data_IF_976590493729
#
_entry.id   IF_976590493729
#
_cell.length_a   1.000
_cell.length_b   1.000
_cell.length_c   1.000
_cell.angle_alpha   90.00
_cell.angle_beta   90.00
_cell.angle_gamma   90.00
#
_symmetry.space_group_name_H-M   'P 1'
#
loop_
_entity.id
_entity.type
_entity.pdbx_description
1 polymer ?
#
# COMPACT_ATOMS: atom_id res chain seq x y z
N UNK A 1 -3.30 9.88 -18.40
CA UNK A 1 -4.92 10.05 -18.43
C UNK A 1 -5.26 10.14 -17.24
N UNK A 2 -6.06 11.08 -16.30
CA UNK A 2 -6.78 10.98 -15.03
C UNK A 2 -7.80 10.48 -15.05
N UNK A 3 -8.15 9.01 -14.35
CA UNK A 3 -9.29 8.11 -14.89
C UNK A 3 -10.66 8.76 -14.81
N UNK A 4 -10.67 9.62 -14.06
CA UNK A 4 -12.83 10.66 -13.76
C UNK A 4 -12.68 11.54 -13.86
N UNK A 5 -11.64 12.19 -14.82
CA UNK A 5 -11.24 13.24 -15.47
C UNK A 5 -12.87 13.71 -16.63
N UNK A 6 -13.38 14.71 -16.14
CA UNK A 6 -15.09 15.36 -16.51
C UNK A 6 -15.59 14.30 -15.90
N UNK A 7 -15.76 13.56 -15.38
CA UNK A 7 -16.98 12.62 -14.89
C UNK A 7 -17.85 12.95 -13.59
N UNK A 8 -18.98 13.00 -14.01
CA UNK A 8 -20.37 13.65 -12.58
C UNK A 8 -20.56 11.83 -11.94
N UNK A 9 -20.14 12.23 -10.24
CA UNK A 9 -20.07 11.20 -9.39
C UNK A 9 -21.22 11.58 -8.37
N UNK A 10 -22.14 10.44 -8.16
CA UNK A 10 -23.20 10.85 -7.30
C UNK A 10 -23.43 9.50 -6.22
N UNK A 11 -23.20 9.95 -4.94
CA UNK A 11 -23.66 8.72 -3.37
C UNK A 11 -25.40 8.78 -3.53
N UNK A 12 -25.33 7.24 -3.14
CA UNK A 12 -26.77 7.18 -2.58
C UNK A 12 -26.55 6.35 -1.51
N UNK A 13 -27.15 6.20 -0.04
CA UNK A 13 -27.40 5.59 1.13
C UNK A 13 -25.50 5.79 1.89
N UNK A 14 -24.87 6.42 1.37
CA UNK A 14 -24.17 7.36 2.37
C UNK A 14 -23.54 8.29 1.66
N UNK A 15 -22.42 9.19 2.80
CA UNK A 15 -21.58 9.92 2.51
C UNK A 15 -19.77 9.57 3.06
N UNK A 16 -18.88 9.92 2.10
CA UNK A 16 -17.57 9.62 2.19
C UNK A 16 -16.85 10.58 1.96
N UNK A 17 -16.24 11.72 2.49
CA UNK A 17 -15.83 13.02 2.25
C UNK A 17 -14.37 12.72 1.68
N UNK A 18 -13.77 11.75 2.36
CA UNK A 18 -12.38 11.38 1.69
C UNK A 18 -12.51 10.87 0.64
N UNK A 19 -13.32 10.01 -0.06
CA UNK A 19 -13.82 9.61 -1.71
C UNK A 19 -14.52 10.75 -2.45
N UNK A 20 -15.08 11.78 -2.04
CA UNK A 20 -15.04 12.86 -2.60
C UNK A 20 -13.98 13.38 -3.04
N UNK A 21 -13.16 13.97 -2.48
CA UNK A 21 -11.81 14.56 -2.43
C UNK A 21 -10.70 13.61 -3.62
N UNK A 22 -10.85 12.47 -3.48
CA UNK A 22 -10.11 11.65 -4.17
C UNK A 22 -10.66 11.77 -5.85
N UNK A 23 -12.05 11.49 -5.59
CA UNK A 23 -12.74 11.91 -7.15
C UNK A 23 -12.24 13.21 -7.81
N UNK A 24 -12.65 14.24 -7.04
CA UNK A 24 -11.95 15.25 -7.30
C UNK A 24 -10.69 15.73 -7.83
N UNK A 25 -9.68 14.83 -7.18
CA UNK A 25 -8.09 14.77 -7.44
C UNK A 25 -8.04 13.98 -8.09
N UNK A 26 -8.87 13.11 -9.06
CA UNK A 26 -8.42 12.70 -10.19
C UNK A 26 -9.14 13.19 -11.30
N UNK A 27 -9.62 14.29 -11.26
CA UNK A 27 -10.51 15.17 -12.25
C UNK A 27 -12.07 14.82 -12.59
N UNK A 28 -12.49 14.47 -11.27
CA UNK A 28 -14.24 14.13 -11.27
C UNK A 28 -14.75 15.66 -10.63
N UNK A 29 -16.18 15.10 -10.57
CA UNK A 29 -17.02 16.06 -9.97
C UNK A 29 -17.96 15.39 -9.41
N UNK A 30 -18.35 15.53 -8.22
CA UNK A 30 -19.17 15.23 -6.82
C UNK A 30 -20.57 16.17 -7.26
N UNK A 31 -21.87 15.15 -7.33
CA UNK A 31 -23.10 15.81 -7.33
C UNK A 31 -24.25 15.43 -6.19
N UNK A 32 -24.96 16.11 -5.78
CA UNK A 32 -25.74 15.81 -4.51
C UNK A 32 -27.05 14.83 -4.86
N UNK A 33 -27.38 15.20 -6.20
CA UNK A 33 -28.55 14.59 -6.88
C UNK A 33 -28.34 13.88 -8.17
N UNK A 34 -29.06 12.91 -8.69
CA UNK A 34 -28.85 12.38 -9.64
C UNK A 34 -29.38 12.90 -11.10
N UNK A 35 -28.66 13.22 -11.78
CA UNK A 35 -29.62 14.18 -13.49
C UNK A 35 -29.04 13.55 -14.86
N UNK A 36 -29.38 14.25 -15.69
CA UNK A 36 -29.11 13.82 -16.95
C UNK A 36 -27.90 13.51 -17.22
N UNK A 37 -26.95 14.69 -16.42
CA UNK A 37 -25.40 14.76 -16.35
C UNK A 37 -24.53 13.66 -15.58
N UNK A 38 -25.46 12.84 -14.80
CA UNK A 38 -24.45 11.72 -13.69
C UNK A 38 -24.22 10.95 -15.04
N UNK A 39 -22.75 10.03 -14.93
CA UNK A 39 -21.71 8.90 -15.41
C UNK A 39 -21.55 7.97 -14.43
N UNK A 40 -22.31 8.40 -13.08
CA UNK A 40 -22.11 7.20 -12.55
C UNK A 40 -22.19 7.44 -11.00
N UNK A 41 -23.34 6.53 -10.28
CA UNK A 41 -23.71 6.05 -8.83
C UNK A 41 -23.20 5.28 -7.90
N UNK A 42 -22.21 5.62 -6.80
CA UNK A 42 -21.61 4.93 -6.04
C UNK A 42 -22.65 4.49 -4.71
N UNK A 43 -23.34 3.36 -4.49
CA UNK A 43 -24.22 3.05 -4.16
C UNK A 43 -23.97 2.18 -2.74
N UNK A 44 -24.70 2.57 -1.27
CA UNK A 44 -24.06 1.50 -0.24
C UNK A 44 -24.80 0.06 -0.36
N UNK A 45 -25.65 0.62 -1.35
CA UNK A 45 -26.69 -1.33 -1.75
C UNK A 45 -26.68 -0.65 -2.88
N UNK A 46 -26.67 -1.59 -3.88
CA UNK A 46 -27.57 -1.78 -5.55
C UNK A 46 -28.66 -2.47 -5.90
N UNK A 47 -28.88 -2.38 -4.71
CA UNK A 47 -30.71 -2.79 -4.75
C UNK A 47 -31.34 -1.29 -4.22
N UNK A 48 -31.09 -0.36 -3.70
CA UNK A 48 -31.52 0.85 -3.32
C UNK A 48 -32.32 1.09 -4.74
N UNK A 49 -34.08 1.35 -4.06
CA UNK A 49 -34.78 2.52 -5.08
C UNK A 49 -34.02 3.54 -6.26
N UNK A 50 -33.34 4.02 -5.30
CA UNK A 50 -32.95 5.51 -5.52
C UNK A 50 -31.75 4.81 -6.88
N UNK A 51 -30.98 3.42 -6.22
CA UNK A 51 -30.08 2.75 -7.34
C UNK A 51 -30.20 2.15 -8.66
N UNK A 52 -31.85 1.50 -8.33
CA UNK A 52 -32.28 0.93 -9.28
C UNK A 52 -32.81 1.67 -10.70
N UNK A 53 -33.75 2.83 -9.72
CA UNK A 53 -33.68 4.29 -10.98
C UNK A 53 -32.73 4.69 -11.62
N UNK A 54 -31.61 4.83 -11.08
CA UNK A 54 -30.59 5.36 -11.69
C UNK A 54 -30.15 4.26 -12.70
N UNK A 55 -30.07 3.08 -12.40
CA UNK A 55 -30.08 1.98 -13.81
C UNK A 55 -30.87 1.83 -14.96
N UNK A 56 -32.15 2.21 -14.30
CA UNK A 56 -33.24 2.74 -15.08
C UNK A 56 -32.93 3.59 -16.45
N UNK A 57 -32.37 4.51 -15.88
CA UNK A 57 -31.98 5.86 -16.37
C UNK A 57 -30.90 5.86 -17.28
N UNK A 58 -30.58 4.02 -17.24
CA UNK A 58 -28.87 4.40 -17.88
C UNK A 58 -27.73 4.37 -17.49
N UNK A 59 -27.43 5.39 -16.13
CA UNK A 59 -26.55 5.41 -15.21
C UNK A 59 -25.96 3.89 -15.03
N UNK A 60 -24.78 3.98 -15.09
CA UNK A 60 -23.59 2.86 -14.37
C UNK A 60 -23.74 3.34 -12.71
N UNK A 61 -24.03 1.93 -12.29
CA UNK A 61 -24.27 1.83 -10.82
C UNK A 61 -23.23 0.87 -10.16
N UNK A 62 -22.12 1.19 -8.73
CA UNK A 62 -21.99 0.28 -8.41
C UNK A 62 -21.57 0.40 -7.35
N UNK A 63 -20.77 -0.46 -6.45
CA UNK A 63 -20.72 -0.36 -4.86
C UNK A 63 -19.05 0.77 -4.72
N UNK A 64 -19.14 0.79 -3.41
CA UNK A 64 -17.49 1.43 -3.06
C UNK A 64 -16.63 0.55 -3.15
N UNK A 65 -17.04 -0.79 -3.05
CA UNK A 65 -15.41 -1.54 -3.45
C UNK A 65 -15.18 -1.58 -5.21
N UNK A 66 -16.33 -1.88 -5.65
CA UNK A 66 -16.08 -2.14 -7.19
C UNK A 66 -15.86 -0.80 -7.93
N UNK A 67 -16.32 0.33 -7.24
CA UNK A 67 -15.65 1.65 -7.83
C UNK A 67 -13.87 2.00 -7.32
N UNK A 68 -13.66 1.89 -6.13
CA UNK A 68 -12.36 1.20 -5.81
C UNK A 68 -11.23 0.86 -7.21
N UNK A 69 -11.72 -0.47 -7.05
CA UNK A 69 -11.27 -1.84 -7.94
C UNK A 69 -11.05 -1.15 -9.36
N UNK A 70 -12.21 -0.32 -9.84
CA UNK A 70 -12.03 0.41 -11.19
C UNK A 70 -11.25 1.23 -11.71
N UNK A 71 -11.44 2.66 -10.63
CA UNK A 71 -10.68 3.93 -10.44
C UNK A 71 -9.85 3.99 -9.73
N UNK A 72 -9.32 3.28 -8.96
CA UNK A 72 -8.06 3.33 -7.77
C UNK A 72 -7.22 1.92 -7.67
N UNK A 73 -7.92 1.06 -8.67
CA UNK A 73 -7.20 -0.48 -8.05
C UNK A 73 -5.59 -0.46 -8.69
N UNK A 74 -5.14 0.55 -9.77
CA UNK A 74 -4.09 1.32 -10.08
C UNK A 74 -3.39 1.36 -8.62
N UNK A 75 -3.75 1.39 -7.33
CA UNK A 75 -3.08 2.17 -6.45
C UNK A 75 -2.95 1.07 -5.16
N UNK A 76 -3.62 -0.48 -6.00
CA UNK A 76 -3.23 -1.32 -4.67
C UNK A 76 -2.03 -2.27 -4.65
N UNK A 77 -0.87 -2.26 -4.43
CA UNK A 77 -0.08 -2.79 -4.05
C UNK A 77 -0.02 -4.28 -3.45
N UNK A 78 0.89 -5.00 -3.50
CA UNK A 78 1.05 -5.99 -3.00
C UNK A 78 2.89 -6.46 -3.01
N UNK A 79 3.51 -7.08 -2.01
CA UNK A 79 4.70 -7.65 -1.96
C UNK A 79 5.08 -8.57 -1.02
N UNK A 80 5.84 -9.55 -1.15
CA UNK A 80 6.40 -10.54 -0.16
C UNK A 80 7.27 -10.46 0.71
N UNK A 81 7.56 -10.41 1.59
CA UNK A 81 8.80 -9.99 2.65
C UNK A 81 9.26 -11.61 2.26
N UNK A 82 11.00 -11.21 2.35
CA UNK A 82 11.78 -12.06 2.06
C UNK A 82 12.65 -12.21 4.05
N UNK A 83 12.62 -13.69 3.75
CA UNK A 83 13.65 -14.29 4.95
C UNK A 83 14.16 -15.67 4.86
N UNK A 84 15.79 -15.50 4.76
CA UNK A 84 16.32 -16.86 4.44
C UNK A 84 15.65 -18.12 3.15
N UNK A 85 15.12 -16.83 2.12
CA UNK A 85 14.05 -18.42 1.56
C UNK A 85 12.92 -18.60 1.87
N UNK A 86 12.22 -18.14 2.94
CA UNK A 86 11.08 -17.95 3.09
C UNK A 86 10.27 -16.43 2.72
N UNK A 87 8.68 -16.42 2.49
CA UNK A 87 8.06 -15.50 2.75
C UNK A 87 7.11 -14.52 3.65
N UNK A 88 7.99 -14.29 5.01
CA UNK A 88 6.96 -14.06 6.14
C UNK A 88 5.83 -13.52 6.01
N UNK A 89 6.02 -12.49 5.18
CA UNK A 89 4.33 -11.64 5.10
C UNK A 89 4.07 -11.05 3.91
N UNK A 90 2.64 -10.96 3.82
CA UNK A 90 2.06 -10.50 2.51
C UNK A 90 1.43 -9.10 3.26
N UNK A 91 2.54 -7.87 2.40
CA UNK A 91 2.27 -6.75 2.16
C UNK A 91 1.30 -6.36 1.32
N UNK A 92 0.63 -5.85 1.76
CA UNK A 92 -0.70 -5.40 1.19
C UNK A 92 -1.21 -3.56 1.07
N UNK A 93 -1.19 -2.63 0.01
CA UNK A 93 -1.12 -1.20 0.40
C UNK A 93 -2.21 -0.76 -0.97
N UNK A 94 -2.67 0.05 -0.16
CA UNK A 94 -3.70 1.19 -1.18
C UNK A 94 -2.65 2.57 -0.67
N UNK A 95 -3.12 3.64 -1.18
CA UNK A 95 -2.88 5.09 -1.08
C UNK A 95 -2.56 5.50 0.50
N UNK A 96 -3.63 5.19 1.13
CA UNK A 96 -4.39 5.56 2.30
C UNK A 96 -3.45 4.02 3.33
N UNK A 97 -3.70 3.47 3.50
CA UNK A 97 -3.68 2.57 4.40
C UNK A 97 -3.08 0.98 4.03
N UNK A 98 -2.33 0.61 4.92
CA UNK A 98 -1.41 -0.98 4.59
C UNK A 98 -2.29 -1.95 5.46
N UNK A 99 -2.25 -3.23 5.08
CA UNK A 99 -2.19 -4.35 5.73
C UNK A 99 -1.00 -5.41 5.70
N UNK A 100 -1.01 -6.06 6.90
CA UNK A 100 -0.05 -7.39 6.50
C UNK A 100 -0.71 -8.77 6.93
N UNK A 101 -0.45 -9.88 6.49
CA UNK A 101 -1.09 -11.20 6.48
C UNK A 101 0.37 -12.14 6.70
N UNK A 102 -0.17 -12.73 7.60
CA UNK A 102 1.18 -13.83 8.09
C UNK A 102 0.50 -15.70 6.65
N UNK A 103 1.78 -16.07 6.22
CA UNK A 103 1.48 -17.74 6.20
C UNK A 103 0.33 -17.98 6.69
N UNK A 104 -0.55 -18.87 5.69
CA UNK A 104 -1.69 -19.83 6.51
C UNK A 104 -0.71 -21.10 6.53
N UNK A 105 0.36 -21.58 6.33
CA UNK A 105 0.91 -22.66 6.71
C UNK A 105 2.07 -22.18 7.11
N UNK A 106 3.19 -22.54 8.03
CA UNK A 106 4.63 -22.03 8.27
C UNK A 106 5.35 -23.12 7.04
N UNK A 107 4.86 -24.10 6.45
CA UNK A 107 6.19 -24.50 5.61
C UNK A 107 6.15 -23.90 4.45
N UNK A 108 7.18 -24.22 3.82
CA UNK A 108 7.90 -23.24 2.22
C UNK A 108 6.86 -22.94 1.35
N UNK A 109 5.93 -24.11 1.02
CA UNK A 109 5.21 -23.74 -0.02
C UNK A 109 3.55 -23.57 0.39
N UNK A 110 4.08 -21.73 0.74
CA UNK A 110 2.84 -21.15 0.95
C UNK A 110 2.35 -20.29 -0.44
N UNK A 111 1.04 -21.26 -0.53
CA UNK A 111 -0.21 -20.28 -1.27
C UNK A 111 -0.61 -19.72 -0.87
N UNK A 112 -0.76 -19.32 0.30
CA UNK A 112 -2.07 -18.70 1.10
C UNK A 112 -1.57 -17.80 2.18
N UNK A 113 -2.16 -16.54 2.40
CA UNK A 113 -1.75 -15.79 3.55
C UNK A 113 -3.24 -15.12 3.85
N UNK A 114 -3.25 -15.51 4.93
CA UNK A 114 -4.99 -15.23 5.35
C UNK A 114 -5.21 -14.72 7.01
N UNK A 115 -4.05 -15.14 7.54
CA UNK A 115 -3.96 -14.54 9.14
C UNK A 115 -3.54 -13.30 9.25
N UNK A 116 -4.36 -12.21 9.47
CA UNK A 116 -4.26 -10.82 9.67
C UNK A 116 -2.82 -10.89 11.14
N UNK A 117 -1.99 -10.15 10.45
CA UNK A 117 -0.58 -9.35 11.63
C UNK A 117 -1.15 -7.98 12.09
N UNK A 118 -0.97 -7.12 10.41
CA UNK A 118 -1.33 -6.10 10.92
C UNK A 118 -2.93 -5.55 10.67
N UNK A 119 -3.83 -4.95 10.98
CA UNK A 119 -4.60 -4.75 10.63
C UNK A 119 -4.69 -3.28 9.69
N UNK A 120 -6.23 -2.97 9.15
CA UNK A 120 -6.16 -1.85 8.37
C UNK A 120 -5.15 -0.67 8.52
N UNK A 121 -4.07 -0.02 8.55
CA UNK A 121 -3.53 1.06 9.21
C UNK A 121 -3.03 1.62 8.62
N UNK A 122 -3.22 3.39 8.81
CA UNK A 122 -3.02 4.65 7.61
C UNK A 122 -1.23 5.10 7.63
N UNK A 123 -1.04 5.49 6.71
CA UNK A 123 0.49 6.32 6.69
C UNK A 123 0.38 7.34 5.87
N UNK A 124 1.62 7.85 6.09
CA UNK A 124 1.85 8.95 5.46
C UNK A 124 2.95 8.90 3.84
N UNK A 125 3.79 7.67 4.25
CA UNK A 125 5.24 7.51 3.99
C UNK A 125 5.36 6.22 3.48
N UNK A 126 5.36 5.26 2.36
CA UNK A 126 6.01 4.11 2.27
C UNK A 126 7.42 3.96 1.53
N UNK A 127 7.86 3.47 2.24
CA UNK A 127 9.38 2.87 1.17
C UNK A 127 9.62 1.47 0.88
N UNK A 128 9.31 1.18 0.02
CA UNK A 128 9.58 -0.55 -0.74
C UNK A 128 11.28 -0.83 -0.50
N UNK A 129 11.61 -1.64 0.42
CA UNK A 129 13.12 -2.16 0.12
C UNK A 129 13.19 -2.76 -1.20
N UNK A 130 14.23 -1.90 -1.38
CA UNK A 130 14.93 -2.56 -3.05
C UNK A 130 16.19 -3.35 -2.86
N UNK A 131 16.79 -4.46 -3.70
CA UNK A 131 18.00 -5.07 -3.70
C UNK A 131 18.96 -4.28 -4.66
N UNK A 132 19.29 -2.91 -4.78
CA UNK A 132 20.01 -2.34 -5.95
C UNK A 132 21.40 -3.48 -6.47
N UNK A 133 22.09 -3.22 -7.35
CA UNK A 133 23.16 -3.87 -7.74
C UNK A 133 24.10 -3.04 -7.18
N UNK A 134 24.62 -3.98 -6.53
CA UNK A 134 26.46 -4.00 -5.94
C UNK A 134 27.19 -5.05 -6.05
N UNK A 135 28.49 -4.66 -5.27
CA UNK A 135 29.43 -6.07 -5.92
C UNK A 135 28.89 -7.54 -4.68
N UNK A 136 28.51 -6.96 -3.44
CA UNK A 136 27.47 -8.54 -3.04
C UNK A 136 26.21 -9.13 -3.71
N UNK A 137 25.19 -8.24 -3.93
CA UNK A 137 24.09 -8.52 -5.04
C UNK A 137 24.53 -8.65 -6.35
N UNK A 138 25.43 -8.54 -6.91
CA UNK A 138 26.21 -9.12 -8.18
C UNK A 138 26.28 -10.37 -8.05
N UNK A 139 27.41 -10.88 -7.00
CA UNK A 139 28.02 -11.79 -6.96
C UNK A 139 26.81 -12.97 -6.55
N UNK A 140 25.60 -12.43 -5.55
CA UNK A 140 24.29 -13.60 -5.67
C UNK A 140 23.72 -13.46 -6.57
N UNK A 141 23.68 -12.50 -7.43
CA UNK A 141 22.79 -12.57 -8.43
C UNK A 141 21.03 -11.76 -7.91
N UNK A 142 21.41 -11.67 -6.30
CA UNK A 142 20.44 -11.01 -5.72
C UNK A 142 19.92 -9.33 -5.76
N UNK A 143 19.43 -8.98 -7.20
CA UNK A 143 18.93 -7.81 -7.39
C UNK A 143 18.27 -7.46 -8.39
N UNK A 144 17.85 -6.21 -8.43
CA UNK A 144 16.68 -5.99 -9.29
C UNK A 144 15.27 -6.18 -8.87
N UNK A 145 14.00 -5.46 -9.57
CA UNK A 145 12.74 -5.81 -9.56
C UNK A 145 12.19 -7.15 -8.87
N UNK A 146 12.98 -8.21 -9.04
CA UNK A 146 12.76 -9.30 -8.53
C UNK A 146 12.44 -9.63 -7.04
N UNK A 147 13.50 -8.51 -6.48
CA UNK A 147 13.31 -8.53 -5.16
C UNK A 147 12.57 -7.41 -4.30
N UNK A 148 11.63 -6.73 -5.61
CA UNK A 148 11.16 -5.14 -4.77
C UNK A 148 10.73 -5.78 -3.47
N UNK A 149 10.48 -4.86 -2.37
CA UNK A 149 9.31 -5.47 -1.93
C UNK A 149 9.90 -6.61 -0.87
N UNK A 150 11.09 -7.00 -0.69
CA UNK A 150 11.49 -8.23 0.46
C UNK A 150 12.03 -7.31 1.62
N UNK A 151 11.14 -6.07 1.86
CA UNK A 151 11.07 -5.38 3.02
C UNK A 151 9.96 -4.54 2.87
N UNK A 152 9.58 -3.59 3.35
CA UNK A 152 8.68 -2.77 3.53
C UNK A 152 8.79 -1.58 5.06
N UNK A 153 8.87 -0.47 4.57
CA UNK A 153 8.89 0.77 5.71
C UNK A 153 7.90 1.21 5.96
N UNK A 154 6.65 1.52 6.77
CA UNK A 154 5.68 2.60 6.63
C UNK A 154 5.80 4.24 7.87
N UNK A 155 5.67 5.14 6.93
CA UNK A 155 5.61 6.07 8.25
C UNK A 155 4.13 6.22 8.85
N UNK A 156 3.91 5.79 10.13
CA UNK A 156 2.59 5.27 10.35
C UNK A 156 2.20 7.06 11.80
N UNK A 157 3.00 7.81 11.78
CA UNK A 157 2.71 9.40 12.46
C UNK A 157 4.52 9.69 12.23
N UNK A 158 4.32 11.16 12.47
CA UNK A 158 5.29 12.00 12.06
C UNK A 158 7.18 11.64 12.89
N UNK A 159 7.46 10.97 12.08
CA UNK A 159 9.20 10.26 13.09
C UNK A 159 8.71 9.12 13.35
N UNK A 160 7.65 8.13 13.25
CA UNK A 160 7.36 7.34 13.66
C UNK A 160 7.00 6.05 12.56
N UNK A 161 7.44 4.77 12.55
CA UNK A 161 7.72 3.98 11.39
C UNK A 161 7.16 2.68 11.58
N UNK A 162 6.37 1.92 10.82
CA UNK A 162 6.69 0.19 11.06
C UNK A 162 7.27 -0.13 10.10
N UNK A 163 8.29 -1.12 10.42
CA UNK A 163 9.06 -1.49 9.67
C UNK A 163 8.61 -3.24 9.75
N UNK A 164 8.45 -4.17 7.71
CA UNK A 164 7.85 -5.10 8.01
C UNK A 164 8.75 -5.61 6.76
N UNK A 165 9.59 -6.72 7.55
CA UNK A 165 10.65 -7.41 7.05
C UNK A 165 10.51 -9.04 7.45
N UNK A 166 11.54 -9.64 7.89
CA UNK A 166 12.02 -10.93 8.81
C UNK A 166 10.91 -11.12 10.01
N UNK A 167 10.39 -9.57 10.29
CA UNK A 167 10.12 -9.34 11.53
C UNK A 167 8.84 -8.08 11.62
N UNK A 168 7.83 -7.90 12.44
CA UNK A 168 7.17 -6.34 12.15
C UNK A 168 8.02 -5.73 13.29
N UNK A 169 7.93 -4.59 13.25
CA UNK A 169 8.60 -3.79 14.46
C UNK A 169 8.08 -2.42 14.32
N UNK A 170 8.21 -1.63 15.41
CA UNK A 170 7.94 -0.12 15.50
C UNK A 170 9.23 0.55 15.72
N UNK A 171 9.64 1.68 15.64
CA UNK A 171 10.23 2.37 16.11
C UNK A 171 10.22 3.98 15.74
N UNK A 172 10.61 4.60 16.24
CA UNK A 172 10.77 6.33 16.25
C UNK A 172 12.15 6.33 15.69
N UNK A 173 12.59 7.71 14.62
CA UNK A 173 13.44 8.19 14.15
C UNK A 173 13.55 9.71 14.82
N UNK A 174 15.10 10.31 14.68
CA UNK A 174 15.53 11.08 15.50
C UNK A 174 15.13 12.58 14.19
N UNK A 175 15.36 12.33 13.24
CA UNK A 175 14.69 13.12 12.08
C UNK A 175 14.34 12.23 10.69
N UNK A 176 12.85 12.78 9.79
CA UNK A 176 12.27 12.32 8.95
C UNK A 176 13.57 11.38 8.12
N UNK A 177 12.91 9.89 7.60
CA UNK A 177 13.60 9.36 6.74
C UNK A 177 13.33 9.63 5.57
N UNK A 178 14.80 9.24 4.61
CA UNK A 178 14.86 10.00 3.00
C UNK A 178 14.88 8.90 2.41
N UNK A 179 15.59 8.18 2.64
CA UNK A 179 16.05 6.85 2.21
C UNK A 179 15.57 5.68 2.95
N UNK A 180 15.56 4.35 2.12
CA UNK A 180 15.46 3.03 2.60
C UNK A 180 15.77 2.03 1.37
N UNK A 181 16.67 1.35 1.93
CA UNK A 181 17.56 -0.03 0.62
C UNK A 181 17.34 -1.08 1.72
N UNK A 182 17.35 -2.33 0.84
CA UNK A 182 17.36 -3.46 1.44
C UNK A 182 17.70 -4.41 0.79
N UNK A 183 19.42 -4.14 0.21
CA UNK A 183 19.92 -5.43 -0.53
C UNK A 183 19.59 -7.01 0.11
N UNK A 184 19.93 -7.72 -1.02
CA UNK A 184 19.71 -9.10 -0.75
C UNK A 184 20.59 -9.91 -0.58
N UNK A 185 20.80 -10.94 0.24
CA UNK A 185 22.67 -11.73 0.22
C UNK A 185 22.00 -13.04 -0.32
N UNK A 186 23.51 -13.73 -0.54
CA UNK A 186 23.01 -15.19 -1.18
C UNK A 186 21.90 -15.88 -0.71
N UNK A 187 21.79 -16.44 0.38
CA UNK A 187 20.64 -16.95 0.92
C UNK A 187 19.41 -16.25 1.31
N UNK A 188 19.17 -15.60 -0.02
CA UNK A 188 18.12 -14.75 0.49
C UNK A 188 17.62 -14.30 1.70
N UNK A 189 18.50 -13.25 2.58
CA UNK A 189 18.01 -12.73 3.58
C UNK A 189 18.23 -10.99 2.98
N UNK A 190 17.30 -10.50 3.29
CA UNK A 190 17.69 -8.76 3.45
C UNK A 190 18.08 -8.24 4.43
N UNK A 191 19.05 -7.22 3.82
CA UNK A 191 19.67 -6.41 4.49
C UNK A 191 19.40 -4.79 4.68
N UNK A 192 17.81 -4.83 5.27
CA UNK A 192 17.34 -3.57 5.55
C UNK A 192 18.12 -2.39 6.20
N UNK A 193 18.41 -1.20 5.77
CA UNK A 193 18.11 -0.27 6.73
C UNK A 193 17.84 1.41 6.15
N UNK A 194 17.95 1.96 6.74
CA UNK A 194 17.06 3.58 6.56
C UNK A 194 18.18 4.48 6.65
N UNK A 195 18.06 5.58 6.28
CA UNK A 195 18.56 6.54 6.23
C UNK A 195 17.73 7.84 6.63
N UNK A 196 17.96 9.09 7.93
CA UNK A 196 17.05 10.04 8.06
C UNK A 196 18.04 11.20 7.35
N UNK A 197 17.56 12.28 7.56
CA UNK A 197 17.56 13.69 6.85
C UNK A 197 18.92 14.27 7.44
N UNK A 198 19.39 13.61 9.02
CA UNK A 198 20.56 14.16 9.53
C UNK A 198 21.86 12.50 9.14
N UNK A 199 21.53 11.63 8.32
CA UNK A 199 22.38 10.92 7.59
C UNK A 199 22.71 10.04 8.52
N UNK A 200 21.53 9.84 9.89
CA UNK A 200 21.55 8.72 10.25
C UNK A 200 20.99 7.41 10.24
N UNK A 201 21.72 6.20 10.23
CA UNK A 201 21.65 4.98 9.62
C UNK A 201 21.17 4.19 10.76
N UNK A 202 19.37 3.58 10.22
CA UNK A 202 19.32 2.66 11.01
C UNK A 202 19.08 1.17 10.52
N UNK A 203 20.15 0.75 11.80
CA UNK A 203 20.12 -0.77 11.02
C UNK A 203 19.24 -1.99 11.49
N UNK A 204 18.28 -1.99 10.72
CA UNK A 204 17.06 -2.74 10.61
C UNK A 204 17.12 -4.25 11.13
N UNK A 205 18.54 -5.30 11.03
CA UNK A 205 18.14 -6.51 11.65
C UNK A 205 18.71 -6.16 12.83
N UNK A 206 20.07 -5.37 13.11
CA UNK A 206 20.81 -5.21 14.49
C UNK A 206 20.08 -4.65 15.22
N UNK A 207 19.23 -3.71 14.86
CA UNK A 207 18.48 -2.88 16.18
C UNK A 207 19.56 -1.64 16.44
N UNK A 208 20.52 -1.19 15.66
CA UNK A 208 21.35 -0.36 15.82
C UNK A 208 20.75 1.26 15.04
N UNK A 209 21.24 2.08 15.37
CA UNK A 209 21.28 3.35 15.09
C UNK A 209 23.40 3.98 14.88
N UNK A 210 23.42 3.92 14.00
CA UNK A 210 25.08 4.36 13.65
C UNK A 210 24.36 6.34 13.16
N UNK A 211 25.48 6.57 14.30
CA UNK A 211 25.93 8.58 13.75
C UNK A 211 26.84 8.79 13.37
N UNK A 212 26.49 9.32 12.37
CA UNK A 212 27.92 10.40 11.73
C UNK A 212 28.32 11.25 12.98
N UNK A 213 29.79 11.27 13.03
CA UNK A 213 29.93 11.77 14.43
C UNK A 213 30.90 13.13 13.40
#
# INVERSE_FOLDING_TARGET
>A
MAPLKGKTIVFTGFRDKELQERIVAKGGRVASAISQHTDIVIASTVKSAKAVKAREQGVRVMNRAEFDAEFFSSSFKHYLTHDNGGRSFKVCFDSRRFWVFKPSSPDDDVTSYDAVAVKPTPYTRVFIGRSPLNERTRFSGAYGPKFDGNSMLFEIAPRRYMFVGHCIRLFNSTEPIEKFVSPVGNSDVPYPYAIDRSGHVYMLLEEVVLTVV
#
